data_IF_985830985821
#
_entry.id   IF_985830985821
#
_cell.length_a   1.000
_cell.length_b   1.000
_cell.length_c   1.000
_cell.angle_alpha   90.00
_cell.angle_beta   90.00
_cell.angle_gamma   90.00
#
_symmetry.space_group_name_H-M   'P 1'
#
loop_
_entity.id
_entity.type
_entity.pdbx_description
1 polymer ?
#
# COMPACT_ATOMS: atom_id res chain seq x y z
N UNK A 1 15.53 1.19 0.76
CA UNK A 1 14.33 1.11 1.40
C UNK A 1 14.13 1.47 3.04
N UNK A 2 13.26 2.76 3.11
CA UNK A 2 13.16 3.18 4.29
C UNK A 2 12.36 2.90 5.15
N UNK A 3 12.99 3.07 6.57
CA UNK A 3 12.54 2.74 8.14
C UNK A 3 11.21 2.53 7.86
N UNK A 4 10.63 3.26 7.60
CA UNK A 4 8.79 2.93 7.73
C UNK A 4 8.58 1.62 6.67
N UNK A 5 8.91 1.59 5.62
CA UNK A 5 8.97 0.13 3.96
C UNK A 5 9.04 -0.82 5.04
N UNK A 6 10.43 -0.78 5.89
CA UNK A 6 11.10 -2.10 6.73
C UNK A 6 9.96 -2.28 7.62
N UNK A 7 9.83 -1.18 8.34
CA UNK A 7 8.59 -1.41 9.95
C UNK A 7 7.31 -2.19 9.05
N UNK A 8 6.82 -1.64 7.85
CA UNK A 8 5.97 -1.82 7.50
C UNK A 8 6.03 -3.36 6.92
N UNK A 9 7.03 -3.20 6.49
CA UNK A 9 7.27 -4.71 5.67
C UNK A 9 7.22 -6.11 6.79
N UNK A 10 7.54 -5.63 7.81
CA UNK A 10 7.78 -6.54 9.23
C UNK A 10 6.79 -6.80 9.04
N UNK A 11 5.89 -6.66 9.19
CA UNK A 11 4.09 -6.83 9.57
C UNK A 11 3.25 -7.71 8.60
N UNK A 12 4.08 -7.31 7.03
CA UNK A 12 3.07 -7.56 6.04
C UNK A 12 3.71 -9.07 5.73
N UNK A 13 4.90 -9.40 5.35
CA UNK A 13 5.67 -10.77 5.14
C UNK A 13 4.98 -11.81 5.69
N UNK A 14 5.38 -13.10 4.57
CA UNK A 14 4.74 -14.10 5.22
C UNK A 14 3.29 -14.09 5.63
N UNK A 15 2.68 -13.76 5.39
CA UNK A 15 1.22 -13.91 5.42
C UNK A 15 0.55 -13.31 6.45
N UNK A 16 1.46 -12.63 7.09
CA UNK A 16 0.74 -12.14 8.71
C UNK A 16 -0.50 -11.63 8.54
N UNK A 17 -0.79 -10.75 7.49
CA UNK A 17 -2.29 -9.92 7.88
C UNK A 17 -3.41 -10.78 6.69
N UNK A 18 -4.02 -11.48 7.37
CA UNK A 18 -5.05 -12.13 7.38
C UNK A 18 -4.54 -13.45 6.14
N UNK A 19 -3.75 -13.64 6.23
CA UNK A 19 -3.06 -14.92 5.33
C UNK A 19 -2.82 -14.17 3.98
N UNK A 20 -2.84 -12.99 3.49
CA UNK A 20 -2.62 -12.19 2.57
C UNK A 20 -1.16 -12.33 2.04
N UNK A 21 -1.25 -12.26 0.99
CA UNK A 21 0.64 -12.06 0.10
C UNK A 21 0.64 -11.11 0.00
N UNK A 22 1.39 -10.41 0.52
CA UNK A 22 2.21 -9.14 0.03
C UNK A 22 3.18 -9.09 -0.66
N UNK A 23 3.69 -8.21 -1.25
CA UNK A 23 5.19 -8.15 -2.24
C UNK A 23 5.50 -7.02 -2.10
N UNK A 24 6.68 -6.51 -2.00
CA UNK A 24 7.46 -5.03 -2.31
C UNK A 24 7.30 -4.91 -3.60
N UNK A 25 7.40 -3.75 -3.97
CA UNK A 25 8.41 -2.57 -5.15
C UNK A 25 7.64 -3.40 -6.26
N UNK A 26 6.51 -3.63 -6.44
CA UNK A 26 5.74 -4.23 -7.08
C UNK A 26 5.34 -3.07 -8.34
N UNK A 27 5.47 -3.33 -9.47
CA UNK A 27 5.06 -3.01 -10.96
C UNK A 27 3.35 -2.95 -11.19
N UNK A 28 3.01 -1.89 -11.51
CA UNK A 28 2.20 -1.79 -12.15
C UNK A 28 1.74 -0.53 -12.94
N UNK A 29 2.01 -1.24 -14.41
CA UNK A 29 1.63 -0.33 -15.58
C UNK A 29 3.58 0.61 -15.52
N UNK A 30 3.07 1.76 -15.97
CA UNK A 30 4.53 2.54 -15.81
C UNK A 30 4.63 2.82 -14.29
N UNK A 31 4.48 2.53 -13.77
CA UNK A 31 4.74 2.92 -11.87
C UNK A 31 5.42 1.33 -11.20
N UNK A 32 5.68 1.94 -9.90
CA UNK A 32 5.98 1.15 -8.96
C UNK A 32 5.78 1.25 -7.67
N UNK A 33 4.85 0.39 -7.22
CA UNK A 33 4.84 0.40 -5.52
C UNK A 33 5.22 0.24 -4.50
N UNK A 34 4.91 0.67 -3.43
CA UNK A 34 6.05 0.21 -2.43
C UNK A 34 5.44 -1.16 -1.45
N UNK A 35 4.88 -1.62 -1.97
CA UNK A 35 3.80 -3.03 -1.41
C UNK A 35 2.55 -3.09 -2.41
N UNK A 36 2.26 -4.30 -2.58
CA UNK A 36 0.86 -4.99 -3.36
C UNK A 36 0.61 -6.00 -2.78
N UNK A 37 -1.01 -6.93 -2.65
CA UNK A 37 -1.36 -7.95 -2.51
C UNK A 37 -2.05 -7.94 -4.13
N UNK A 38 -1.23 -8.93 -4.99
CA UNK A 38 -1.84 -9.33 -5.87
C UNK A 38 -3.39 -10.33 -6.12
N UNK A 39 -3.60 -10.97 -5.24
CA UNK A 39 -4.70 -11.64 -4.98
C UNK A 39 -5.91 -10.93 -4.93
N UNK A 40 -5.85 -9.77 -4.17
CA UNK A 40 -6.85 -8.49 -3.96
C UNK A 40 -6.75 -7.43 -4.57
N UNK A 41 -5.81 -7.01 -5.83
CA UNK A 41 -5.41 -5.94 -6.26
C UNK A 41 -5.69 -5.03 -5.53
N UNK A 42 -4.88 -4.84 -4.09
CA UNK A 42 -4.58 -3.91 -3.26
C UNK A 42 -3.14 -3.30 -3.24
N UNK A 43 -3.12 -2.06 -3.58
CA UNK A 43 -1.81 -1.32 -3.61
C UNK A 43 -1.32 -0.50 -2.43
N UNK A 44 0.14 -0.55 -2.12
CA UNK A 44 -0.11 0.52 -0.57
C UNK A 44 1.35 1.29 -1.28
N UNK A 45 0.95 2.53 -0.56
CA UNK A 45 2.56 3.55 -0.95
C UNK A 45 2.52 4.05 0.22
N UNK A 46 3.73 4.46 0.47
CA UNK A 46 4.61 5.27 1.90
C UNK A 46 4.91 6.69 1.46
N UNK A 47 4.63 7.89 2.08
CA UNK A 47 4.88 8.97 1.37
C UNK A 47 5.73 10.15 2.47
N UNK A 48 6.55 10.38 1.96
CA UNK A 48 7.85 11.35 3.24
C UNK A 48 7.16 12.92 2.89
N UNK A 49 6.30 13.43 2.16
CA UNK A 49 6.18 14.98 2.88
C UNK A 49 6.65 15.37 1.34
N UNK A 50 6.83 14.72 -0.18
CA UNK A 50 7.35 16.03 -1.38
C UNK A 50 6.17 15.73 -2.45
N UNK A 51 5.65 15.59 -2.12
CA UNK A 51 4.47 14.47 -3.64
C UNK A 51 3.65 15.83 -3.69
N UNK A 52 3.40 16.23 -4.80
CA UNK A 52 2.98 17.08 -5.41
C UNK A 52 1.42 16.69 -5.73
N UNK A 53 0.55 16.99 -4.99
CA UNK A 53 -1.04 16.26 -5.15
C UNK A 53 -1.81 16.41 -6.84
N UNK A 54 -0.96 17.17 -7.67
CA UNK A 54 -1.56 16.79 -9.15
C UNK A 54 -0.63 15.42 -9.93
N UNK A 55 0.14 14.92 -9.35
CA UNK A 55 1.26 13.64 -10.15
C UNK A 55 0.75 12.53 -9.58
N UNK A 56 -0.38 12.91 -8.49
CA UNK A 56 -0.23 11.71 -7.62
C UNK A 56 -2.12 11.53 -8.43
N UNK A 57 -3.10 11.95 -8.82
CA UNK A 57 -4.24 12.18 -9.12
C UNK A 57 -3.92 11.34 -10.68
N UNK A 58 -3.03 11.38 -11.40
CA UNK A 58 -2.38 10.63 -12.65
C UNK A 58 -2.38 9.16 -12.51
N UNK A 59 -0.98 9.22 -11.64
CA UNK A 59 -0.71 8.02 -11.39
C UNK A 59 -1.50 7.47 -10.55
N UNK A 60 -2.80 7.44 -9.64
CA UNK A 60 -3.57 6.45 -8.93
C UNK A 60 -4.61 6.39 -10.03
N UNK A 61 -4.82 6.86 -11.13
CA UNK A 61 -5.89 6.80 -12.56
C UNK A 61 -5.28 5.77 -12.69
N UNK A 62 -4.13 5.77 -13.36
CA UNK A 62 -3.36 4.56 -14.21
C UNK A 62 -3.05 3.60 -13.42
N UNK A 63 -2.73 2.90 -12.16
CA UNK A 63 -2.92 1.99 -11.18
C UNK A 63 -4.50 1.73 -11.06
N UNK A 64 -5.23 2.78 -10.65
CA UNK A 64 -6.45 1.98 -11.02
C UNK A 64 -7.39 1.29 -11.90
N UNK A 65 -6.98 2.27 -13.11
CA UNK A 65 -6.82 1.47 -14.69
C UNK A 65 -6.21 -0.19 -14.85
N UNK A 66 -5.84 -0.67 -14.16
CA UNK A 66 -4.84 -1.71 -14.18
C UNK A 66 -5.56 -2.56 -12.95
N UNK A 67 -6.75 -2.22 -12.30
CA UNK A 67 -7.77 -2.51 -11.56
C UNK A 67 -7.28 -3.00 -9.98
N UNK A 68 -6.21 -1.92 -9.49
CA UNK A 68 -6.08 -2.16 -8.36
C UNK A 68 -6.72 -0.84 -7.20
N UNK A 69 -6.82 -0.85 -6.07
CA UNK A 69 -7.05 0.25 -5.21
C UNK A 69 -5.80 0.51 -4.92
N UNK A 70 -5.88 1.73 -4.54
CA UNK A 70 -4.45 2.12 -4.25
C UNK A 70 -5.15 3.16 -2.77
N UNK A 71 -4.08 2.87 -2.08
CA UNK A 71 -4.10 3.52 -0.56
C UNK A 71 -2.72 4.18 0.08
N UNK A 72 -2.62 5.19 0.71
CA UNK A 72 -1.48 5.80 0.89
C UNK A 72 -1.51 6.35 2.21
N UNK A 73 -0.27 6.08 3.12
CA UNK A 73 0.29 6.50 4.81
C UNK A 73 1.18 7.44 4.39
N UNK A 74 0.97 8.07 5.55
CA UNK A 74 2.37 8.96 5.40
C UNK A 74 3.14 8.09 6.45
N UNK A 75 4.78 8.21 5.79
CA UNK A 75 6.01 7.87 6.43
C UNK A 75 5.64 7.91 8.24
N UNK A 76 5.25 8.61 8.65
CA UNK A 76 5.21 9.13 9.89
C UNK A 76 4.00 8.52 10.60
N UNK A 77 3.04 8.30 10.22
CA UNK A 77 1.61 7.35 10.67
C UNK A 77 2.78 5.97 10.83
N UNK A 78 3.53 5.33 9.82
CA UNK A 78 4.14 3.80 9.96
C UNK A 78 4.87 3.86 11.01
N UNK A 79 5.41 5.16 11.46
CA UNK A 79 6.62 5.25 12.38
C UNK A 79 5.80 5.39 13.97
N UNK A 80 4.96 6.15 13.85
CA UNK A 80 4.29 6.17 15.28
C UNK A 80 3.18 5.61 15.50
N UNK A 81 2.28 4.85 14.30
CA UNK A 81 1.13 4.52 14.46
C UNK A 81 0.76 3.37 13.80
N UNK A 82 1.62 2.08 13.71
CA UNK A 82 1.87 1.53 13.14
C UNK A 82 0.43 0.23 12.74
N UNK A 83 0.07 0.32 14.04
CA UNK A 83 -1.26 -0.54 14.30
C UNK A 83 -2.72 0.07 13.62
N UNK A 84 -2.83 1.26 13.79
CA UNK A 84 -3.70 2.37 12.76
C UNK A 84 -3.58 1.59 11.32
N UNK A 85 -2.09 1.61 11.10
CA UNK A 85 -1.58 1.62 9.61
C UNK A 85 -2.53 0.12 8.96
N UNK A 86 -2.35 -1.23 10.41
CA UNK A 86 -2.63 -2.27 10.14
C UNK A 86 -4.38 -2.15 9.96
N UNK A 87 -4.87 -1.96 10.85
CA UNK A 87 -6.53 -1.79 10.55
C UNK A 87 -6.78 -1.14 9.13
N UNK A 88 -6.33 -0.01 8.94
CA UNK A 88 -6.73 1.01 7.60
C UNK A 88 -6.44 -0.21 6.75
N UNK A 89 -5.29 -0.95 6.38
CA UNK A 89 -4.95 -2.11 5.84
C UNK A 89 -5.89 -3.34 5.77
N UNK A 90 -6.21 -3.91 6.49
CA UNK A 90 -7.20 -4.96 6.92
C UNK A 90 -9.03 -4.09 6.20
N UNK A 91 -9.03 -3.13 6.84
CA UNK A 91 -10.63 -2.59 6.18
C UNK A 91 -10.25 -2.29 4.91
N UNK A 92 -8.96 -2.16 4.11
CA UNK A 92 -8.85 -1.81 2.66
C UNK A 92 -8.99 -3.51 2.01
N UNK A 93 -8.46 -4.04 2.55
CA UNK A 93 -8.32 -5.30 1.94
C UNK A 93 -10.18 -6.16 1.94
N UNK A 94 -10.73 -6.15 3.60
CA UNK A 94 -12.24 -6.21 3.02
C UNK A 94 -13.30 -5.63 1.37
N UNK A 95 -13.19 -4.38 1.91
CA UNK A 95 -13.28 -3.60 0.49
C UNK A 95 -12.92 -3.73 -0.93
N UNK A 96 -11.85 -4.37 -0.99
CA UNK A 96 -11.22 -5.20 -2.35
C UNK A 96 -12.15 -6.21 -2.50
N UNK A 97 -12.35 -7.14 -1.39
CA UNK A 97 -12.50 -8.19 -1.74
C UNK A 97 -14.14 -8.30 -1.79
N UNK A 98 -14.61 -7.14 -1.77
CA UNK A 98 -16.23 -6.93 -1.84
C UNK A 98 -17.16 -7.85 -0.35
N UNK A 99 -16.14 -7.32 0.64
CA UNK A 99 -17.05 -7.80 2.12
C UNK A 99 -17.63 -6.38 2.53
#
# INVERSE_FOLDING_TARGET
MTDAESKLWSRLRNRQLDNVKFVRQFPIGPYVTDFAARSIRLAIELDGGQHSEGKDAERTKIIEAHGYRVIRFWNNDVMENVEGVLEAIVHEMHIARGE
#
